data_IF_785857816841
#
_entry.id   IF_785857816841
#
_cell.length_a   1.000
_cell.length_b   1.000
_cell.length_c   1.000
_cell.angle_alpha   90.00
_cell.angle_beta   90.00
_cell.angle_gamma   90.00
#
_symmetry.space_group_name_H-M   'P 1'
#
loop_
_entity.id
_entity.type
_entity.pdbx_description
1 polymer ?
#
# COMPACT_ATOMS: atom_id res chain seq x y z
N UNK A 1 0.26 -35.31 -30.68
CA UNK A 1 0.26 -34.40 -29.16
C UNK A 1 -0.63 -33.52 -29.48
N UNK A 2 -0.92 -32.43 -30.56
CA UNK A 2 -2.02 -31.69 -30.72
C UNK A 2 -3.21 -32.01 -31.67
N UNK A 3 -3.40 -33.57 -31.91
CA UNK A 3 -4.30 -34.25 -32.53
C UNK A 3 -5.20 -34.80 -31.35
N UNK A 4 -5.00 -35.61 -30.54
CA UNK A 4 -5.04 -36.15 -28.94
C UNK A 4 -5.58 -34.77 -27.98
N UNK A 5 -4.85 -33.97 -28.13
CA UNK A 5 -5.55 -32.83 -27.68
C UNK A 5 -6.74 -31.73 -27.89
N UNK A 6 -6.94 -31.78 -29.45
CA UNK A 6 -8.11 -31.55 -30.32
C UNK A 6 -8.79 -32.40 -30.27
N UNK A 7 -9.08 -33.40 -30.05
CA UNK A 7 -9.96 -34.64 -29.93
C UNK A 7 -10.65 -34.47 -28.46
N UNK A 8 -9.39 -34.00 -27.22
CA UNK A 8 -10.25 -34.33 -25.82
C UNK A 8 -10.63 -33.04 -25.72
N UNK A 9 -10.17 -31.59 -26.52
CA UNK A 9 -10.80 -30.51 -26.37
C UNK A 9 -12.66 -30.68 -26.92
N UNK A 10 -12.44 -31.25 -28.20
CA UNK A 10 -13.79 -31.11 -28.96
C UNK A 10 -15.05 -32.39 -28.10
N UNK A 11 -14.56 -33.34 -27.67
CA UNK A 11 -15.01 -34.23 -26.85
C UNK A 11 -16.12 -33.05 -25.26
N UNK A 12 -15.15 -32.35 -24.83
CA UNK A 12 -15.04 -31.34 -23.47
C UNK A 12 -15.66 -30.41 -23.90
N UNK A 13 -15.89 -29.63 -24.90
CA UNK A 13 -16.81 -28.44 -25.51
C UNK A 13 -18.12 -28.66 -25.33
N UNK A 14 -18.47 -29.79 -26.07
CA UNK A 14 -19.95 -30.40 -25.89
C UNK A 14 -20.95 -30.52 -24.83
N UNK A 15 -20.01 -30.55 -23.63
CA UNK A 15 -20.49 -30.74 -22.27
C UNK A 15 -20.83 -29.14 -22.16
N UNK A 16 -20.36 -28.09 -22.12
CA UNK A 16 -20.56 -27.13 -22.02
C UNK A 16 -22.13 -26.56 -21.82
N UNK A 17 -22.26 -26.89 -23.07
CA UNK A 17 -23.74 -26.67 -23.93
C UNK A 17 -24.80 -27.57 -23.28
N UNK A 18 -24.52 -28.96 -22.80
CA UNK A 18 -25.31 -30.10 -21.94
C UNK A 18 -24.95 -29.42 -20.55
N UNK A 19 -24.92 -28.26 -20.05
CA UNK A 19 -24.68 -27.49 -18.63
C UNK A 19 -23.63 -26.80 -18.13
N UNK A 20 -22.34 -26.99 -18.87
CA UNK A 20 -21.31 -26.57 -17.97
C UNK A 20 -20.61 -24.66 -18.57
N UNK A 21 -21.64 -24.48 -19.16
CA UNK A 21 -21.47 -23.02 -19.41
C UNK A 21 -21.76 -22.41 -17.91
N UNK A 22 -22.48 -22.97 -16.67
CA UNK A 22 -23.22 -22.21 -15.92
C UNK A 22 -21.63 -22.14 -15.01
N UNK A 23 -20.89 -23.25 -14.49
CA UNK A 23 -19.54 -23.19 -14.15
C UNK A 23 -18.44 -21.77 -14.83
N UNK A 24 -18.44 -21.97 -16.47
CA UNK A 24 -17.87 -21.38 -17.24
C UNK A 24 -18.07 -19.68 -16.54
N UNK A 25 -19.71 -19.55 -16.29
CA UNK A 25 -20.14 -18.03 -16.51
C UNK A 25 -20.00 -17.14 -14.81
N UNK A 26 -19.88 -18.19 -13.97
CA UNK A 26 -19.35 -18.48 -12.25
C UNK A 26 -17.81 -17.81 -12.40
N UNK A 27 -17.36 -18.72 -12.61
CA UNK A 27 -15.91 -18.19 -13.54
C UNK A 27 -15.41 -16.76 -13.85
N UNK A 28 -15.80 -16.94 -14.61
CA UNK A 28 -15.60 -15.41 -15.30
C UNK A 28 -16.03 -13.96 -14.56
N UNK A 29 -17.38 -14.30 -13.97
CA UNK A 29 -17.77 -13.39 -13.04
C UNK A 29 -16.58 -12.96 -12.06
N UNK A 30 -16.26 -14.12 -11.20
CA UNK A 30 -15.45 -14.04 -10.33
C UNK A 30 -13.91 -13.72 -10.53
N UNK A 31 -13.66 -14.07 -11.82
CA UNK A 31 -12.51 -13.34 -12.50
C UNK A 31 -12.46 -12.06 -12.57
N UNK A 32 -13.66 -11.35 -13.33
CA UNK A 32 -13.82 -10.05 -13.93
C UNK A 32 -13.87 -8.99 -12.43
N UNK A 33 -14.55 -9.58 -11.11
CA UNK A 33 -14.75 -9.13 -10.14
C UNK A 33 -13.26 -8.83 -9.25
N UNK A 34 -12.15 -10.29 -9.59
CA UNK A 34 -10.85 -9.75 -8.52
C UNK A 34 -10.15 -9.22 -9.90
N UNK A 35 -9.70 -9.18 -10.92
CA UNK A 35 -9.04 -8.28 -12.07
C UNK A 35 -9.61 -7.04 -11.87
N UNK A 36 -11.05 -6.30 -11.64
CA UNK A 36 -11.32 -5.34 -11.39
C UNK A 36 -10.78 -4.61 -10.11
N UNK A 37 -11.07 -5.56 -9.06
CA UNK A 37 -10.47 -4.94 -7.76
C UNK A 37 -8.98 -5.11 -7.87
N UNK A 38 -8.54 -5.69 -7.88
CA UNK A 38 -6.86 -5.43 -8.13
C UNK A 38 -6.07 -4.62 -8.70
N UNK A 39 -7.00 -4.26 -9.85
CA UNK A 39 -6.13 -3.91 -11.10
C UNK A 39 -6.68 -1.77 -10.30
N UNK A 40 -7.97 -2.00 -10.02
CA UNK A 40 -8.92 -0.49 -9.45
C UNK A 40 -7.69 -0.20 -8.34
N UNK A 41 -7.57 -1.11 -7.05
CA UNK A 41 -7.34 -0.63 -5.89
C UNK A 41 -5.44 -0.15 -5.60
N UNK A 42 -4.74 -0.80 -6.68
CA UNK A 42 -3.51 -0.57 -7.54
C UNK A 42 -3.76 0.66 -8.02
N UNK A 43 -4.57 1.02 -9.05
CA UNK A 43 -4.71 2.34 -9.51
C UNK A 43 -4.63 3.57 -8.90
N UNK A 44 -5.78 2.97 -7.83
CA UNK A 44 -6.09 4.52 -6.74
C UNK A 44 -4.95 4.74 -5.38
N UNK A 45 -3.99 3.64 -5.47
CA UNK A 45 -2.61 3.35 -4.56
C UNK A 45 -1.95 4.25 -5.37
N UNK A 46 -1.66 4.29 -6.34
CA UNK A 46 -0.80 4.58 -7.56
C UNK A 46 -1.12 6.21 -7.42
N UNK A 47 -2.23 6.69 -7.63
CA UNK A 47 -2.50 8.20 -8.32
C UNK A 47 -2.91 8.97 -6.74
N UNK A 48 -2.92 8.32 -5.66
CA UNK A 48 -2.77 9.12 -4.42
C UNK A 48 -1.05 9.52 -4.45
N UNK A 49 -0.02 8.74 -4.62
CA UNK A 49 1.18 8.98 -4.19
C UNK A 49 1.74 9.58 -4.96
N UNK A 50 1.32 9.90 -6.38
CA UNK A 50 1.38 10.98 -7.47
C UNK A 50 1.80 12.38 -6.84
N UNK A 51 0.51 12.98 -5.64
CA UNK A 51 0.86 13.99 -5.07
C UNK A 51 2.05 14.15 -4.01
N UNK A 52 2.31 12.67 -3.38
CA UNK A 52 3.04 12.79 -2.48
C UNK A 52 4.42 13.69 -2.38
N UNK A 53 5.17 14.24 -1.23
CA UNK A 53 6.09 14.65 -0.96
C UNK A 53 7.24 13.39 -0.52
N UNK A 54 8.08 12.99 -1.45
CA UNK A 54 9.10 12.60 -0.81
C UNK A 54 9.67 13.13 1.18
N UNK A 55 9.51 12.41 1.86
CA UNK A 55 9.92 12.32 3.39
C UNK A 55 11.13 12.89 3.63
N UNK A 56 12.02 12.42 3.08
CA UNK A 56 13.44 13.04 3.06
C UNK A 56 13.52 14.44 2.75
N UNK A 57 12.89 14.55 1.50
CA UNK A 57 12.95 16.35 0.65
C UNK A 57 12.36 16.87 2.09
N UNK A 58 11.13 16.34 2.59
CA UNK A 58 10.38 17.44 3.52
C UNK A 58 11.07 17.47 5.25
N UNK A 59 11.91 16.39 5.06
CA UNK A 59 12.67 17.02 6.48
C UNK A 59 14.12 17.20 6.00
N UNK A 60 14.35 17.42 4.79
CA UNK A 60 15.70 18.64 4.73
C UNK A 60 14.90 19.87 4.39
N UNK A 61 13.71 20.27 4.08
CA UNK A 61 13.42 21.71 4.03
C UNK A 61 13.02 21.96 5.37
N UNK A 62 12.42 20.81 6.37
CA UNK A 62 12.19 21.38 7.60
C UNK A 62 13.29 21.49 8.50
N UNK A 63 14.40 20.99 8.18
CA UNK A 63 16.02 21.64 8.62
C UNK A 63 16.15 22.87 8.63
N UNK A 64 16.15 23.17 7.26
CA UNK A 64 16.26 24.63 6.82
C UNK A 64 15.68 25.56 6.64
N UNK A 65 14.65 25.75 7.34
CA UNK A 65 13.54 26.15 7.71
C UNK A 65 12.64 25.70 8.88
N UNK A 66 13.04 25.85 10.67
CA UNK A 66 12.38 25.15 11.58
C UNK A 66 11.01 25.87 11.79
N UNK A 67 10.06 25.39 11.89
CA UNK A 67 8.73 25.82 12.30
C UNK A 67 9.10 25.71 13.67
N UNK A 68 8.03 26.18 14.62
CA UNK A 68 8.36 26.38 16.32
C UNK A 68 7.72 24.86 16.53
N UNK A 69 8.80 24.25 17.44
CA UNK A 69 8.63 23.20 18.05
C UNK A 69 7.57 23.04 19.17
N UNK A 70 6.92 22.05 19.51
CA UNK A 70 6.13 21.82 20.80
C UNK A 70 7.01 20.68 21.26
N UNK A 71 6.88 20.43 22.60
CA UNK A 71 7.21 19.59 23.47
C UNK A 71 6.26 18.49 23.34
N UNK A 72 6.97 17.28 23.49
CA UNK A 72 6.16 15.57 23.26
C UNK A 72 6.59 15.19 21.91
N UNK A 73 5.92 13.71 22.07
CA UNK A 73 6.24 13.03 20.29
C UNK A 73 5.03 12.92 19.56
N UNK A 74 4.74 13.25 18.35
CA UNK A 74 3.67 12.61 17.52
C UNK A 74 4.12 11.83 17.10
N UNK A 75 2.75 10.85 16.44
CA UNK A 75 2.69 9.42 15.63
C UNK A 75 1.93 10.06 14.48
N UNK A 76 2.60 10.00 13.26
CA UNK A 76 1.92 10.18 11.88
C UNK A 76 2.36 8.86 11.51
N UNK A 77 0.66 7.82 11.29
CA UNK A 77 0.54 6.93 10.95
C UNK A 77 0.46 7.20 9.21
N UNK A 78 1.29 5.94 8.33
CA UNK A 78 1.14 5.74 6.93
C UNK A 78 1.57 4.58 6.35
N UNK A 79 0.69 4.44 5.41
CA UNK A 79 0.71 3.24 4.39
C UNK A 79 2.15 2.69 3.74
N UNK A 80 2.84 4.45 3.49
CA UNK A 80 4.16 4.50 2.46
C UNK A 80 5.12 5.24 3.56
N UNK A 81 6.27 4.34 3.93
CA UNK A 81 7.31 5.30 4.57
C UNK A 81 8.35 5.98 3.91
N UNK A 82 7.88 5.77 2.85
CA UNK A 82 8.79 6.82 1.84
C UNK A 82 8.17 7.77 1.49
N UNK A 83 6.85 8.74 1.56
CA UNK A 83 6.01 9.45 1.53
C UNK A 83 5.96 10.45 2.79
N UNK A 84 5.46 11.58 2.74
CA UNK A 84 5.36 12.46 4.01
C UNK A 84 4.11 12.37 4.56
N UNK A 85 3.36 11.93 5.59
CA UNK A 85 2.36 11.76 5.82
C UNK A 85 1.24 12.81 5.35
N UNK A 86 0.30 12.56 4.64
CA UNK A 86 -0.76 13.89 4.90
C UNK A 86 -1.18 14.42 6.24
N UNK A 87 -1.63 13.75 7.08
CA UNK A 87 -1.73 14.46 8.54
C UNK A 87 -0.69 15.19 9.32
N UNK A 88 0.92 14.55 8.95
CA UNK A 88 1.79 15.84 9.22
C UNK A 88 2.25 17.28 8.04
N UNK A 89 1.30 16.79 7.11
CA UNK A 89 1.26 18.25 6.30
C UNK A 89 0.56 18.76 6.55
N UNK A 90 -1.06 18.31 6.79
CA UNK A 90 -2.33 19.32 7.11
C UNK A 90 -1.55 19.76 8.75
N UNK A 91 -1.11 18.81 9.82
CA UNK A 91 -0.53 19.61 10.65
C UNK A 91 0.44 20.60 10.60
N UNK A 92 1.35 20.94 9.69
CA UNK A 92 2.19 22.21 9.69
C UNK A 92 1.98 23.19 8.65
N UNK A 93 0.75 22.61 7.68
CA UNK A 93 -0.15 23.71 7.11
C UNK A 93 -1.27 24.39 8.38
N UNK A 94 -1.74 24.10 8.97
CA UNK A 94 -2.62 24.78 10.31
C UNK A 94 -2.17 25.27 11.50
N UNK A 95 -1.34 24.18 11.99
CA UNK A 95 -0.94 24.60 13.34
C UNK A 95 0.46 24.97 12.76
N UNK A 96 1.37 24.63 11.68
CA UNK A 96 2.65 25.41 11.78
C UNK A 96 3.50 24.99 13.23
N UNK A 97 3.26 23.85 13.45
CA UNK A 97 4.03 23.60 14.90
C UNK A 97 4.28 22.16 14.55
N UNK A 98 5.74 22.03 14.94
CA UNK A 98 6.39 20.84 14.71
C UNK A 98 6.12 20.45 16.59
N UNK A 99 6.45 18.47 16.68
CA UNK A 99 7.17 17.72 18.05
C UNK A 99 8.52 18.00 18.03
N UNK A 100 8.60 18.02 19.12
CA UNK A 100 10.70 17.51 19.46
C UNK A 100 10.99 16.47 19.31
N UNK A 101 9.78 14.76 18.78
CA UNK A 101 10.13 13.81 17.88
C UNK A 101 9.07 13.62 17.62
N UNK A 102 9.19 13.11 15.82
CA UNK A 102 7.58 12.65 14.93
C UNK A 102 8.29 11.31 14.61
N UNK A 103 7.42 10.05 14.90
CA UNK A 103 7.60 9.11 14.38
C UNK A 103 5.90 9.06 13.13
N UNK A 104 7.43 8.42 11.91
CA UNK A 104 6.77 8.17 10.57
C UNK A 104 6.39 6.90 10.43
N UNK A 105 4.83 6.13 11.73
CA UNK A 105 4.64 4.53 11.46
C UNK A 105 4.25 4.21 10.29
N UNK A 106 4.27 3.22 9.84
CA UNK A 106 4.13 2.10 9.08
C UNK A 106 3.78 0.48 9.46
N UNK A 107 2.30 0.45 9.40
CA UNK A 107 2.56 -1.07 9.81
C UNK A 107 2.08 -1.95 8.59
N UNK A 108 3.19 -3.25 8.66
CA UNK A 108 2.88 -4.13 7.36
C UNK A 108 3.33 -5.66 8.05
N UNK A 109 2.23 -6.14 6.87
CA UNK A 109 1.34 -7.37 7.32
C UNK A 109 2.19 -8.07 6.74
N UNK A 110 2.52 -9.34 7.67
CA UNK A 110 3.88 -10.34 7.14
C UNK A 110 2.87 -11.45 6.40
N UNK A 111 3.35 -12.23 5.53
CA UNK A 111 3.01 -13.40 5.08
C UNK A 111 2.86 -14.65 5.87
N UNK A 112 3.57 -14.24 7.22
CA UNK A 112 3.52 -15.65 8.42
C UNK A 112 3.12 -15.48 9.50
N UNK A 113 1.96 -16.10 10.55
CA UNK A 113 1.19 -16.25 11.36
C UNK A 113 1.86 -15.37 12.63
N UNK A 114 2.76 -15.45 12.82
CA UNK A 114 3.83 -15.32 14.07
C UNK A 114 5.22 -14.06 13.29
N UNK A 115 5.25 -13.13 13.93
CA UNK A 115 6.40 -12.47 13.52
C UNK A 115 7.57 -12.68 14.69
N UNK A 116 8.71 -13.29 14.37
CA UNK A 116 9.71 -12.73 15.41
C UNK A 116 10.37 -11.80 16.20
N UNK A 117 9.99 -11.73 17.40
CA UNK A 117 10.36 -10.46 18.19
C UNK A 117 11.26 -9.24 17.88
N UNK A 118 12.57 -9.82 17.18
CA UNK A 118 13.35 -9.12 16.22
C UNK A 118 13.36 -9.13 15.13
N UNK A 119 11.89 -9.01 14.53
CA UNK A 119 11.55 -8.80 13.47
C UNK A 119 10.55 -7.80 13.39
N UNK A 120 9.74 -7.67 14.64
CA UNK A 120 8.60 -6.88 14.73
C UNK A 120 8.37 -5.51 14.42
N UNK A 121 9.99 -4.72 14.72
CA UNK A 121 10.00 -3.50 14.34
C UNK A 121 11.84 -2.96 13.82
N UNK A 122 11.25 -2.14 12.47
CA UNK A 122 12.54 -1.64 12.44
C UNK A 122 12.03 -0.32 12.68
N UNK A 123 13.29 0.24 12.88
CA UNK A 123 13.48 1.78 13.08
C UNK A 123 14.73 2.53 12.01
N UNK A 124 14.14 3.89 11.56
CA UNK A 124 15.28 4.01 11.05
C UNK A 124 14.88 5.86 11.19
N UNK A 125 16.22 6.51 11.69
CA UNK A 125 16.55 8.09 11.75
C UNK A 125 16.69 8.72 10.55
N UNK A 126 15.84 9.32 10.25
CA UNK A 126 16.05 10.05 9.03
C UNK A 126 16.53 11.80 9.35
N UNK A 127 16.36 12.13 10.55
CA UNK A 127 16.94 13.37 11.02
C UNK A 127 16.64 13.62 12.80
N UNK A 128 17.68 14.39 13.29
CA UNK A 128 17.29 14.61 14.35
C UNK A 128 15.93 15.17 15.04
N UNK A 129 14.84 14.95 14.42
CA UNK A 129 13.49 15.75 14.26
C UNK A 129 12.61 14.27 14.56
N UNK A 130 12.62 13.67 13.23
CA UNK A 130 11.90 12.40 12.56
C UNK A 130 12.75 10.92 12.32
N UNK A 131 11.94 9.96 12.90
CA UNK A 131 12.48 8.81 12.76
C UNK A 131 11.15 7.49 11.87
N UNK A 132 11.26 7.29 11.19
CA UNK A 132 10.55 6.35 10.74
C UNK A 132 10.36 4.27 10.66
#
# INVERSE_FOLDING_TARGET
>A
FALIDVGFFASNIVKVFEGGWASLAVAFAIILGMWTWVRGSRYLFDKTRRNEIPLDFLAANLLKKKPQLVSGTAVFLTSDPLSAPTALMHSLKHYKVLHEKNVILSVVTAPQPIVPDSERVKLETVNELLMR
#
